data_IF_712435348543
#
_entry.id   IF_712435348543
#
_cell.length_a   1.000
_cell.length_b   1.000
_cell.length_c   1.000
_cell.angle_alpha   90.00
_cell.angle_beta   90.00
_cell.angle_gamma   90.00
#
_symmetry.space_group_name_H-M   'P 1'
#
loop_
_entity.id
_entity.type
_entity.pdbx_description
1 polymer ?
#
# COMPACT_ATOMS: atom_id res chain seq x y z
N UNK A 1 20.60 9.45 14.36
CA UNK A 1 19.34 10.90 14.17
C UNK A 1 18.13 10.16 13.68
N UNK A 2 17.22 10.25 14.26
CA UNK A 2 15.73 9.58 14.01
C UNK A 2 15.14 10.40 13.09
N UNK A 3 14.58 9.96 11.92
CA UNK A 3 14.13 11.15 10.28
C UNK A 3 12.75 11.18 11.27
N UNK A 4 12.48 12.36 10.43
CA UNK A 4 11.45 13.55 11.16
C UNK A 4 10.46 13.26 10.00
N UNK A 5 9.08 12.59 10.24
CA UNK A 5 7.83 12.85 8.91
C UNK A 5 7.97 14.25 8.61
N UNK A 6 7.67 14.76 7.45
CA UNK A 6 7.43 15.65 6.74
C UNK A 6 5.92 16.59 6.51
N UNK A 7 4.90 14.77 6.59
CA UNK A 7 4.01 15.31 6.30
C UNK A 7 3.08 14.28 7.09
N UNK A 8 1.75 14.28 7.39
CA UNK A 8 1.23 13.70 8.57
C UNK A 8 -0.61 13.53 8.55
N UNK A 9 -0.60 14.17 6.83
CA UNK A 9 -2.26 14.08 6.37
C UNK A 9 -1.84 12.73 5.23
N UNK A 10 -2.65 11.64 5.42
CA UNK A 10 -2.75 10.73 4.31
C UNK A 10 -3.32 10.76 3.23
N UNK A 11 -4.06 12.15 3.27
CA UNK A 11 -5.31 12.32 2.01
C UNK A 11 -3.86 13.08 0.96
N UNK A 12 -2.95 13.91 1.63
CA UNK A 12 -1.82 14.97 1.08
C UNK A 12 -1.06 13.78 0.11
N UNK A 13 -0.47 12.91 1.08
CA UNK A 13 0.15 11.29 0.37
C UNK A 13 -0.38 10.90 -0.78
N UNK A 14 -1.73 10.60 -0.31
CA UNK A 14 -2.22 9.56 -1.77
C UNK A 14 -2.90 10.54 -2.83
N UNK A 15 -2.92 11.59 -2.97
CA UNK A 15 -2.76 12.68 -4.12
C UNK A 15 -1.20 12.99 -4.39
N UNK A 16 -0.16 12.35 -4.57
CA UNK A 16 0.46 12.63 -5.27
C UNK A 16 1.13 11.93 -6.97
N UNK A 17 0.20 10.51 -6.69
CA UNK A 17 0.18 9.92 -7.66
C UNK A 17 -1.21 9.02 -7.96
N UNK A 18 -1.17 8.65 -9.25
CA UNK A 18 -2.52 7.79 -9.25
C UNK A 18 -2.13 6.08 -9.09
N UNK A 19 -0.36 5.81 -9.24
CA UNK A 19 -0.20 4.93 -8.38
C UNK A 19 0.98 4.21 -8.10
N UNK A 20 0.74 3.92 -6.46
CA UNK A 20 1.92 2.93 -5.46
C UNK A 20 2.30 1.70 -5.94
N UNK A 21 3.53 1.59 -5.76
CA UNK A 21 3.78 0.55 -5.31
C UNK A 21 4.78 0.04 -4.05
N UNK A 22 4.14 -1.41 -3.42
CA UNK A 22 4.79 -1.97 -2.19
C UNK A 22 5.85 -2.61 -2.22
N UNK A 23 7.28 -1.32 -1.77
CA UNK A 23 8.49 -1.64 -1.37
C UNK A 23 9.04 -2.33 -0.94
N UNK A 24 8.16 -3.04 0.44
CA UNK A 24 8.86 -4.09 1.39
C UNK A 24 7.25 -3.84 2.30
N UNK A 25 7.35 -5.15 3.20
CA UNK A 25 6.74 -5.54 4.14
C UNK A 25 7.34 -5.96 5.33
N UNK A 26 7.24 -5.94 6.60
CA UNK A 26 8.27 -6.87 7.40
C UNK A 26 7.33 -8.27 7.68
N UNK A 27 6.08 -8.62 6.81
CA UNK A 27 5.74 -9.72 6.79
C UNK A 27 5.26 -10.69 5.29
N UNK A 28 5.12 -12.09 5.55
CA UNK A 28 4.35 -12.59 3.87
C UNK A 28 3.07 -12.70 3.90
N UNK A 29 2.68 -12.58 2.52
CA UNK A 29 1.31 -13.03 3.06
C UNK A 29 1.35 -14.43 2.15
N UNK A 30 1.91 -15.00 1.47
CA UNK A 30 2.39 -16.28 1.28
C UNK A 30 3.77 -16.93 1.20
N UNK A 31 3.88 -18.42 1.24
CA UNK A 31 5.64 -18.67 0.89
C UNK A 31 5.77 -18.19 0.05
N UNK A 32 5.22 -17.95 -1.29
CA UNK A 32 5.94 -17.28 -2.50
C UNK A 32 5.97 -16.08 -2.46
N UNK A 33 7.11 -15.17 -2.90
CA UNK A 33 7.62 -13.63 -2.72
C UNK A 33 5.98 -13.25 -3.67
N UNK A 34 5.84 -12.09 -3.40
CA UNK A 34 4.75 -11.31 -4.29
C UNK A 34 6.11 -10.32 -4.93
N UNK A 35 5.24 -9.89 -6.20
CA UNK A 35 6.02 -9.37 -7.02
C UNK A 35 5.03 -8.17 -7.80
N UNK A 36 5.59 -6.96 -7.95
CA UNK A 36 4.76 -6.39 -8.09
C UNK A 36 3.72 -5.46 -7.45
N UNK A 37 3.87 -5.99 -6.15
CA UNK A 37 2.44 -5.48 -5.41
C UNK A 37 2.22 -3.92 -5.40
N UNK A 38 0.99 -3.48 -5.79
CA UNK A 38 0.29 -2.14 -6.26
C UNK A 38 -1.34 -1.72 -5.81
N UNK A 39 -1.07 -0.23 -5.97
CA UNK A 39 -2.64 0.38 -5.48
C UNK A 39 -2.78 1.11 -6.76
N UNK A 40 -3.65 1.48 -7.58
CA UNK A 40 -4.18 2.63 -8.32
C UNK A 40 -5.09 3.13 -7.94
N UNK A 41 -5.52 4.41 -7.82
CA UNK A 41 -6.21 5.15 -7.39
C UNK A 41 -7.17 5.20 -8.33
N UNK A 42 -8.16 4.83 -8.94
CA UNK A 42 -9.51 4.90 -9.67
C UNK A 42 -10.28 6.19 -10.06
N UNK A 43 -10.91 6.73 -8.50
CA UNK A 43 -12.04 7.76 -8.19
C UNK A 43 -11.27 8.21 -6.79
N UNK A 44 -11.44 9.59 -6.51
CA UNK A 44 -10.97 10.16 -5.60
C UNK A 44 -12.34 11.57 -5.40
N UNK A 45 -12.78 11.26 -3.77
CA UNK A 45 -13.90 11.96 -3.49
C UNK A 45 -13.28 13.10 -2.08
N UNK A 46 -13.18 14.07 -2.70
CA UNK A 46 -12.34 15.25 -1.85
C UNK A 46 -13.28 15.53 -0.77
N UNK A 47 -14.40 15.29 -1.02
CA UNK A 47 -15.32 16.13 0.02
C UNK A 47 -15.38 15.04 1.24
N UNK A 48 -15.14 14.09 1.05
CA UNK A 48 -15.58 12.81 1.93
C UNK A 48 -13.60 12.18 2.05
N UNK A 49 -12.90 12.57 1.61
CA UNK A 49 -11.39 12.24 1.79
C UNK A 49 -11.34 10.81 1.05
N UNK A 50 -12.15 10.31 0.33
CA UNK A 50 -12.54 8.55 0.30
C UNK A 50 -12.03 8.71 -1.10
N UNK A 51 -11.31 7.02 -1.80
CA UNK A 51 -11.01 6.66 -2.81
C UNK A 51 -11.35 5.36 -3.22
N UNK A 52 -11.69 4.83 -4.15
CA UNK A 52 -11.60 3.80 -4.95
C UNK A 52 -10.53 3.91 -5.59
N UNK A 53 -9.86 2.22 -5.33
CA UNK A 53 -8.30 1.87 -5.83
C UNK A 53 -8.59 0.44 -6.46
N UNK A 54 -7.59 0.19 -6.94
CA UNK A 54 -7.38 -1.07 -7.45
C UNK A 54 -6.22 -1.63 -7.21
N UNK A 55 -6.09 -2.69 -6.15
CA UNK A 55 -4.96 -3.23 -5.94
C UNK A 55 -4.31 -4.44 -5.92
N UNK A 56 -3.20 -5.12 -5.86
CA UNK A 56 -3.14 -6.27 -6.61
C UNK A 56 -1.54 -6.28 -6.25
N UNK A 57 -1.16 -7.44 -6.92
CA UNK A 57 0.25 -7.77 -7.97
C UNK A 57 0.37 -8.83 -8.89
N UNK A 58 1.51 -8.57 -9.35
CA UNK A 58 1.93 -9.89 -10.46
C UNK A 58 1.73 -11.20 -9.99
N UNK A 59 1.26 -12.29 -10.88
CA UNK A 59 1.62 -13.69 -10.47
C UNK A 59 3.00 -14.29 -11.01
N UNK A 60 3.53 -14.47 -10.31
CA UNK A 60 5.32 -15.14 -10.57
C UNK A 60 5.13 -15.59 -11.94
N UNK A 61 5.66 -14.87 -12.72
CA UNK A 61 5.95 -15.37 -14.10
C UNK A 61 5.24 -15.23 -15.07
N UNK A 62 3.94 -14.61 -14.85
CA UNK A 62 3.16 -14.00 -15.80
C UNK A 62 2.71 -12.58 -15.71
N UNK A 63 2.48 -12.33 -16.60
CA UNK A 63 1.74 -10.63 -17.16
C UNK A 63 0.46 -10.37 -16.58
N UNK A 64 -0.18 -11.20 -15.80
CA UNK A 64 -1.56 -11.09 -15.68
C UNK A 64 -1.41 -10.76 -13.94
N UNK A 65 -2.24 -9.46 -14.19
CA UNK A 65 -2.20 -8.70 -12.73
C UNK A 65 -3.54 -9.18 -11.70
N UNK A 66 -3.29 -10.10 -10.50
CA UNK A 66 -4.26 -10.85 -9.71
C UNK A 66 -5.20 -9.07 -9.10
N UNK A 67 -6.18 -8.57 -9.39
CA UNK A 67 -6.47 -7.40 -8.75
C UNK A 67 -7.69 -7.41 -8.04
N UNK A 68 -8.22 -6.34 -6.86
CA UNK A 68 -9.39 -6.08 -6.62
C UNK A 68 -9.72 -5.10 -6.19
N UNK A 69 -10.85 -4.38 -6.33
CA UNK A 69 -11.57 -3.12 -5.95
C UNK A 69 -11.60 -2.98 -4.36
N UNK A 70 -10.60 -1.70 -4.02
CA UNK A 70 -10.77 -1.81 -2.86
C UNK A 70 -11.03 -0.36 -2.41
N UNK A 71 -12.51 0.58 -1.52
CA UNK A 71 -12.33 1.22 -0.92
C UNK A 71 -11.61 2.01 -0.14
N UNK A 72 -10.92 3.17 0.02
CA UNK A 72 -10.13 3.58 1.03
C UNK A 72 -11.01 4.82 1.37
N UNK A 73 -11.29 4.26 2.74
CA UNK A 73 -11.75 6.15 3.82
C UNK A 73 -10.39 6.64 4.78
N UNK A 74 -10.15 7.81 5.10
CA UNK A 74 -9.30 8.10 5.57
C UNK A 74 -10.24 8.81 6.97
N UNK A 75 -8.74 8.97 7.95
CA UNK A 75 -10.39 9.40 9.22
C UNK A 75 -8.74 10.12 10.17
N UNK A 76 -9.23 11.15 11.08
CA UNK A 76 -8.40 11.93 11.72
C UNK A 76 -8.08 10.99 13.01
N UNK A 77 -6.85 10.35 13.37
CA UNK A 77 -6.68 10.15 14.44
C UNK A 77 -6.96 10.69 16.17
N UNK A 78 -6.16 10.75 16.93
CA UNK A 78 -6.47 11.43 18.40
C UNK A 78 -5.88 12.62 18.73
N UNK A 79 -5.03 13.22 17.81
CA UNK A 79 -3.98 14.40 17.41
C UNK A 79 -5.02 15.06 16.82
N UNK A 80 -5.88 14.67 16.04
CA UNK A 80 -6.43 15.69 14.84
C UNK A 80 -5.96 15.52 13.60
N UNK A 81 -4.69 15.10 13.80
CA UNK A 81 -4.11 14.41 12.14
C UNK A 81 -4.96 12.87 11.26
N UNK A 82 -4.82 13.56 10.17
CA UNK A 82 -5.54 12.40 9.37
C UNK A 82 -4.59 11.62 8.82
N UNK A 83 -4.27 10.77 9.35
CA UNK A 83 -2.97 10.06 9.22
C UNK A 83 -3.85 7.95 9.55
N UNK A 84 -4.67 7.90 9.49
CA UNK A 84 -5.57 6.82 9.37
C UNK A 84 -5.90 6.41 8.21
N UNK A 85 -6.05 5.03 7.56
CA UNK A 85 -6.82 4.24 6.15
C UNK A 85 -7.47 3.18 6.57
N UNK A 86 -8.77 3.28 6.07
CA UNK A 86 -9.87 1.96 6.37
C UNK A 86 -9.81 1.38 5.37
N UNK A 87 -9.53 0.44 4.82
CA UNK A 87 -9.75 -0.70 3.58
C UNK A 87 -10.87 -1.61 3.30
N UNK A 88 -12.13 -1.80 2.53
CA UNK A 88 -13.01 -2.26 2.41
C UNK A 88 -12.81 -3.10 0.97
N UNK A 89 -12.69 -4.19 1.19
CA UNK A 89 -12.72 -4.94 -0.51
C UNK A 89 -14.22 -5.07 -1.15
N UNK A 90 -14.50 -4.72 -2.07
CA UNK A 90 -15.80 -4.25 -2.54
C UNK A 90 -16.36 -5.65 -2.99
N UNK A 91 -17.31 -5.90 -2.47
CA UNK A 91 -18.20 -7.04 -2.49
C UNK A 91 -18.07 -8.55 -1.01
N UNK A 92 -16.86 -7.98 -0.14
CA UNK A 92 -16.29 -9.05 0.86
C UNK A 92 -17.05 -8.19 1.98
N UNK A 93 -17.86 -7.54 2.30
CA UNK A 93 -18.70 -6.25 2.82
C UNK A 93 -17.67 -6.33 4.41
N UNK A 94 -17.69 -4.85 4.59
CA UNK A 94 -16.74 -4.34 5.17
C UNK A 94 -15.66 -3.92 5.39
N UNK A 95 -14.55 -3.32 6.02
CA UNK A 95 -13.60 -3.16 6.47
C UNK A 95 -12.67 -4.35 6.85
N UNK A 96 -11.47 -4.44 5.64
CA UNK A 96 -10.76 -5.83 5.97
C UNK A 96 -9.28 -5.18 6.92
N UNK A 97 -8.65 -4.35 6.83
CA UNK A 97 -7.57 -3.42 7.55
C UNK A 97 -8.06 -2.03 8.15
N UNK A 98 -7.21 -1.90 8.91
CA UNK A 98 -6.90 -0.52 9.33
C UNK A 98 -5.65 -0.07 9.29
N UNK A 99 -4.86 1.11 9.07
CA UNK A 99 -3.42 1.24 8.91
C UNK A 99 -3.29 3.30 9.15
N UNK A 100 -2.07 2.76 9.37
CA UNK A 100 -2.12 4.13 10.28
C UNK A 100 -0.56 4.68 9.64
N UNK A 101 -0.47 5.97 8.96
CA UNK A 101 0.53 6.33 8.25
C UNK A 101 1.75 6.78 9.44
N UNK A 102 2.52 6.08 9.71
CA UNK A 102 3.51 6.76 10.38
C UNK A 102 5.21 7.21 10.40
N UNK A 103 5.41 7.12 8.58
CA UNK A 103 6.31 8.58 8.22
C UNK A 103 5.95 8.77 6.69
N UNK A 104 6.28 9.67 6.52
CA UNK A 104 5.89 10.40 4.87
C UNK A 104 7.15 11.19 4.82
N UNK A 105 7.73 11.21 3.81
CA UNK A 105 9.11 11.87 3.78
C UNK A 105 8.85 13.44 2.75
N UNK A 106 7.19 13.41 2.48
CA UNK A 106 6.59 14.87 1.53
C UNK A 106 7.42 14.72 0.11
N UNK A 107 7.59 13.49 -0.44
CA UNK A 107 8.03 13.82 -1.93
C UNK A 107 7.74 12.32 -2.60
N UNK A 108 6.86 11.34 -1.74
CA UNK A 108 5.72 10.32 -2.47
C UNK A 108 6.43 9.18 -1.68
N UNK A 109 7.32 8.90 -0.74
CA UNK A 109 7.62 7.73 0.15
C UNK A 109 6.63 7.73 1.22
N UNK A 110 6.59 6.65 1.78
CA UNK A 110 5.68 6.92 3.00
C UNK A 110 6.29 5.62 3.70
N UNK A 111 5.75 5.09 5.11
CA UNK A 111 5.57 3.77 6.09
C UNK A 111 4.32 3.60 6.77
N UNK A 112 3.72 2.58 6.18
CA UNK A 112 2.20 2.63 7.08
C UNK A 112 2.37 1.43 8.05
N UNK A 113 1.45 1.43 9.10
CA UNK A 113 1.82 0.26 10.11
C UNK A 113 0.23 0.06 9.99
N UNK A 114 0.25 -1.67 10.16
CA UNK A 114 -1.04 -2.00 10.37
C UNK A 114 -1.67 -1.93 11.72
N UNK A 115 -2.63 -1.33 12.09
CA UNK A 115 -3.44 -0.85 13.69
C UNK A 115 -4.64 -1.81 13.73
N UNK A 116 -5.49 -2.83 12.49
CA UNK A 116 -6.76 -3.90 13.11
C UNK A 116 -7.12 -4.21 11.66
N UNK A 117 -6.77 -5.64 12.19
CA UNK A 117 -7.27 -6.54 11.21
C UNK A 117 -9.16 -6.90 11.33
N UNK A 118 -9.89 -6.82 10.88
CA UNK A 118 -11.24 -7.40 10.64
C UNK A 118 -11.39 -8.85 9.93
N UNK A 119 -11.21 -8.87 9.09
CA UNK A 119 -11.02 -10.49 8.08
C UNK A 119 -10.46 -11.10 8.85
N UNK A 120 -11.40 -12.51 8.95
CA UNK A 120 -11.14 -13.61 9.78
C UNK A 120 -9.97 -14.40 9.30
N UNK A 121 -9.87 -14.46 7.92
CA UNK A 121 -8.86 -15.07 6.95
C UNK A 121 -7.31 -14.74 7.31
N UNK A 122 -7.05 -13.16 7.88
CA UNK A 122 -6.05 -13.18 8.21
C UNK A 122 -5.17 -12.84 9.24
N UNK A 123 -4.30 -13.14 9.28
CA UNK A 123 -3.54 -14.06 10.95
C UNK A 123 -3.27 -12.25 11.45
N UNK A 124 -4.23 -12.26 12.67
CA UNK A 124 -4.07 -11.49 13.31
C UNK A 124 -2.69 -10.82 14.25
N UNK A 125 -1.73 -11.69 14.02
CA UNK A 125 -0.64 -11.20 14.37
C UNK A 125 0.27 -9.88 13.24
N UNK A 126 -0.39 -9.90 11.94
CA UNK A 126 0.60 -8.90 11.55
C UNK A 126 -0.55 -7.61 11.67
N UNK A 127 -0.99 -7.32 12.88
CA UNK A 127 -1.13 -6.00 13.88
C UNK A 127 0.03 -5.99 14.05
N UNK A 128 0.45 -4.35 14.24
CA UNK A 128 1.94 -3.78 14.57
C UNK A 128 2.98 -3.79 13.04
N UNK A 129 2.50 -4.56 12.72
CA UNK A 129 3.69 -5.23 10.91
C UNK A 129 3.69 -3.74 10.22
N UNK A 130 4.57 -3.72 9.67
CA UNK A 130 4.82 -2.13 8.33
C UNK A 130 4.82 -2.43 6.66
N UNK A 131 4.52 -1.91 5.86
CA UNK A 131 4.73 -1.53 4.84
C UNK A 131 5.28 -0.41 4.19
N UNK A 132 5.43 -0.17 3.42
CA UNK A 132 6.91 0.79 2.80
C UNK A 132 6.39 1.01 1.17
N UNK A 133 6.11 1.90 0.99
CA UNK A 133 4.69 2.62 -0.40
C UNK A 133 5.83 3.47 -0.68
N UNK A 134 6.01 3.56 -2.28
CA UNK A 134 6.45 4.74 -2.85
C UNK A 134 5.71 4.89 -3.97
N UNK A 135 5.15 6.25 -4.42
CA UNK A 135 5.00 6.21 -5.88
C UNK A 135 5.77 5.77 -6.99
N UNK A 136 5.36 5.54 -8.31
CA UNK A 136 5.44 4.75 -8.90
C UNK A 136 6.83 5.69 -9.43
N UNK A 137 6.59 6.92 -9.66
CA UNK A 137 7.39 8.33 -9.89
C UNK A 137 9.02 8.34 -9.35
N UNK A 138 9.02 7.98 -8.03
CA UNK A 138 10.19 7.79 -7.06
C UNK A 138 10.34 6.38 -6.84
N UNK A 139 9.49 5.41 -7.01
CA UNK A 139 9.85 4.08 -6.15
C UNK A 139 11.58 3.93 -7.04
N UNK A 140 11.73 4.05 -8.35
CA UNK A 140 12.97 3.65 -9.07
C UNK A 140 14.38 3.98 -8.62
N UNK A 141 13.95 5.08 -7.47
CA UNK A 141 15.28 5.92 -7.12
C UNK A 141 15.40 5.99 -5.52
N UNK A 142 14.23 5.32 -4.56
CA UNK A 142 14.48 4.65 -3.20
C UNK A 142 15.79 3.66 -2.75
N UNK A 143 16.24 3.94 -2.36
CA UNK A 143 17.42 2.85 -1.99
C UNK A 143 17.91 2.73 -0.15
N UNK A 144 18.81 2.06 0.46
CA UNK A 144 18.86 2.44 1.65
C UNK A 144 19.18 3.23 2.37
N UNK A 145 19.38 4.57 2.00
CA UNK A 145 19.62 5.79 2.20
C UNK A 145 18.37 6.92 2.42
N UNK A 146 17.47 6.54 1.25
CA UNK A 146 16.29 7.37 1.36
C UNK A 146 15.72 7.65 2.86
N UNK A 147 15.09 8.57 3.08
CA UNK A 147 14.57 8.98 4.41
C UNK A 147 13.55 8.15 4.74
N UNK A 148 12.44 7.52 4.00
CA UNK A 148 11.65 6.39 4.50
C UNK A 148 12.27 4.91 4.73
N UNK A 149 13.17 4.69 3.57
CA UNK A 149 13.98 3.35 4.13
C UNK A 149 14.28 3.88 5.84
N UNK A 150 14.90 4.37 6.09
CA UNK A 150 15.65 4.75 7.07
C UNK A 150 14.60 4.60 8.47
N UNK A 151 13.74 5.21 8.16
CA UNK A 151 12.36 5.25 8.96
C UNK A 151 11.73 3.76 8.97
N UNK A 152 11.77 3.22 7.84
CA UNK A 152 11.38 1.71 7.77
C UNK A 152 12.19 0.99 8.70
N UNK A 153 13.33 0.72 8.60
CA UNK A 153 14.06 0.42 9.41
C UNK A 153 14.01 0.48 11.32
N UNK A 154 14.30 2.00 11.63
CA UNK A 154 14.28 2.52 12.75
C UNK A 154 12.61 1.87 13.26
N UNK A 155 11.80 2.41 12.72
CA UNK A 155 10.96 2.11 13.40
C UNK A 155 9.53 0.62 13.54
N UNK A 156 9.99 0.02 12.36
CA UNK A 156 9.12 -1.47 12.29
C UNK A 156 10.22 -2.32 12.47
N UNK A 157 11.53 -2.43 12.58
CA UNK A 157 12.89 -3.27 12.77
C UNK A 157 12.39 -4.42 11.76
N UNK A 158 12.59 -4.82 11.26
CA UNK A 158 12.14 -5.98 10.23
C UNK A 158 13.28 -7.03 10.59
N UNK A 159 12.26 -8.19 10.35
CA UNK A 159 13.27 -9.62 10.10
C UNK A 159 13.48 -9.59 8.35
N UNK A 160 14.45 -9.61 8.88
CA UNK A 160 15.12 -9.98 7.04
C UNK A 160 15.36 -11.15 6.55
N UNK A 161 14.58 -12.44 7.64
CA UNK A 161 14.66 -13.59 7.50
C UNK A 161 12.79 -13.87 6.57
N UNK A 162 11.86 -13.18 7.30
CA UNK A 162 10.60 -13.11 6.84
C UNK A 162 9.92 -12.01 6.20
N UNK A 163 10.74 -10.56 6.26
CA UNK A 163 10.58 -9.34 5.10
C UNK A 163 10.09 -9.72 3.62
N UNK A 164 9.74 -9.04 3.05
CA UNK A 164 9.07 -8.89 1.66
C UNK A 164 9.32 -8.11 1.39
N UNK A 165 9.84 -8.14 -0.44
CA UNK A 165 10.67 -6.95 -0.77
C UNK A 165 9.99 -7.13 -2.18
N UNK A 166 8.66 -6.74 -2.86
CA UNK A 166 7.76 -7.36 -4.04
C UNK A 166 8.25 -6.12 -4.59
N UNK A 167 8.59 -4.96 -4.90
CA UNK A 167 8.74 -4.28 -5.54
C UNK A 167 10.54 -4.60 -6.17
N UNK A 168 10.21 -4.90 -8.06
CA UNK A 168 11.78 -4.88 -8.80
C UNK A 168 11.29 -3.62 -9.85
N UNK A 169 12.51 -3.10 -9.91
CA UNK A 169 12.89 -1.73 -11.18
C UNK A 169 11.91 -2.09 -12.55
N UNK A 170 11.65 -3.72 -13.13
CA UNK A 170 10.56 -3.85 -14.16
C UNK A 170 9.46 -3.79 -14.14
N UNK A 171 8.92 -3.13 -12.52
CA UNK A 171 7.66 -3.36 -12.42
C UNK A 171 6.91 -2.23 -13.67
N UNK A 172 5.75 -3.03 -14.17
CA UNK A 172 5.23 -2.52 -15.05
C UNK A 172 3.59 -1.60 -14.78
N UNK A 173 3.04 -0.40 -15.42
CA UNK A 173 2.21 0.56 -14.97
C UNK A 173 0.90 -0.90 -14.53
N UNK A 174 0.13 -0.94 -13.66
CA UNK A 174 -0.74 -1.62 -13.20
C UNK A 174 -1.59 -1.74 -14.58
N UNK A 175 -2.61 -2.43 -14.43
CA UNK A 175 -4.08 -2.22 -15.08
C UNK A 175 -4.91 -1.16 -15.19
N UNK A 176 -5.85 -0.34 -15.67
CA UNK A 176 -7.44 0.01 -15.30
C UNK A 176 -8.46 -0.37 -15.12
N UNK A 177 -9.28 -0.19 -14.44
CA UNK A 177 -10.42 -0.96 -14.70
C UNK A 177 -11.19 -1.86 -15.67
N UNK A 178 -10.89 -0.86 -16.75
CA UNK A 178 -11.00 -1.06 -18.78
C UNK A 178 -10.84 -1.99 -19.05
N UNK A 179 -9.67 -2.61 -18.72
CA UNK A 179 -8.68 -3.86 -18.94
C UNK A 179 -8.93 -4.94 -18.33
N UNK A 180 -9.59 -4.83 -17.34
CA UNK A 180 -10.10 -7.02 -16.67
C UNK A 180 -11.67 -7.25 -17.14
N UNK A 181 -12.55 -6.47 -17.72
CA UNK A 181 -13.55 -6.57 -18.76
C UNK A 181 -13.39 -7.53 -19.94
N UNK A 182 -12.50 -7.48 -20.59
CA UNK A 182 -12.13 -8.00 -21.55
C UNK A 182 -11.50 -9.54 -21.98
N UNK A 183 -11.79 -10.11 -21.06
CA UNK A 183 -11.33 -11.50 -21.07
C UNK A 183 -12.29 -12.58 -20.57
N UNK A 184 -13.30 -12.12 -21.12
CA UNK A 184 -14.60 -13.72 -20.59
C UNK A 184 -14.61 -13.77 -22.25
N UNK A 185 -13.96 -15.38 -22.03
CA UNK A 185 -14.26 -15.98 -23.77
C UNK A 185 -16.23 -15.84 -23.58
N UNK A 186 -16.30 -15.89 -24.48
CA UNK A 186 -17.62 -16.08 -25.27
C UNK A 186 -17.57 -17.20 -25.66
N UNK A 187 -18.05 -18.46 -24.94
CA UNK A 187 -19.02 -19.68 -25.43
C UNK A 187 -19.86 -19.73 -26.10
#
# INVERSE_FOLDING_TARGET
KAVQTKNKDVWETMKRSDVFFLLRRTYRWSKDRSVCSYTRILERNEEDKTLLTLGGNYNNGTTDYNNHKIYVTTRKGKKGERNHMMLSVVGYGGPAFEYKMIFDDGEGCSVLNITRITQPDVPKEWIGQCELWATKEVAPSINVQSSCEVAYFQKCNPDIDIEDTPYVTNCKDPPTDTESEASSPEC
#
